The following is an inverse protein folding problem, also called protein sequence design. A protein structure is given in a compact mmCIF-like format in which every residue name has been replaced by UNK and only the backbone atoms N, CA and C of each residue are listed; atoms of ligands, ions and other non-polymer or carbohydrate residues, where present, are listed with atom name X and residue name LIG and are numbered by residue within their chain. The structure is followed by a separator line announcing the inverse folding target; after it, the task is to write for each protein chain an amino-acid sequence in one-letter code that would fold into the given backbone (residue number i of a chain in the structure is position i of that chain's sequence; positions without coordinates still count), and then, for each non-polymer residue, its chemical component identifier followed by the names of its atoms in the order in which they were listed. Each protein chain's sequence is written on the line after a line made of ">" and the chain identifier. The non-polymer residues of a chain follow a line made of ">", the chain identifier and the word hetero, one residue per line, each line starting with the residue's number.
data_IF_632362711176
#
_entry.id   IF_632362711176
#
_cell.length_a   1.000
_cell.length_b   1.000
_cell.length_c   1.000
_cell.angle_alpha   90.00
_cell.angle_beta   90.00
_cell.angle_gamma   90.00
#
_symmetry.space_group_name_H-M   'P 1'
#
loop_
_entity.id
_entity.type
_entity.pdbx_description
1 polymer ?
#
# COMPACT_ATOMS: atom_id res chain seq x y z
N UNK A 1 13.04 1.79 55.72
CA UNK A 1 12.99 0.77 54.78
C UNK A 1 12.25 1.63 53.94
N UNK A 2 12.62 2.73 53.04
CA UNK A 2 12.15 3.00 51.96
C UNK A 2 11.75 2.17 51.00
N UNK A 3 10.53 2.06 50.81
CA UNK A 3 9.53 1.60 49.26
C UNK A 3 9.88 2.08 48.29
N UNK A 4 11.17 2.13 47.60
CA UNK A 4 11.04 2.78 46.27
C UNK A 4 9.56 2.66 45.13
N UNK A 5 9.07 3.43 44.60
CA UNK A 5 7.46 3.26 43.80
C UNK A 5 8.16 2.99 43.05
N UNK A 6 7.68 1.66 42.15
CA UNK A 6 7.73 0.95 40.80
C UNK A 6 8.22 2.45 39.68
N UNK A 7 9.14 2.17 39.45
CA UNK A 7 9.24 3.45 38.50
C UNK A 7 9.07 3.36 36.99
N UNK A 8 8.60 1.97 36.37
CA UNK A 8 8.02 1.81 35.13
C UNK A 8 7.23 0.50 35.54
N UNK A 9 6.12 0.46 34.59
CA UNK A 9 5.73 -1.01 34.85
C UNK A 9 6.26 -1.86 33.69
N UNK A 10 7.11 -2.81 33.62
CA UNK A 10 7.55 -3.19 32.73
C UNK A 10 6.58 -4.31 32.11
N UNK A 11 5.83 -4.14 31.29
CA UNK A 11 4.56 -4.71 30.40
C UNK A 11 5.78 -5.92 30.00
N UNK A 12 5.61 -7.25 30.61
CA UNK A 12 6.53 -8.55 29.50
C UNK A 12 4.72 -8.81 28.68
N UNK A 13 5.43 -9.46 27.41
CA UNK A 13 4.05 -9.82 26.89
C UNK A 13 4.17 -11.26 27.27
N UNK A 14 2.48 -11.73 27.51
CA UNK A 14 2.24 -13.20 27.54
C UNK A 14 2.58 -13.80 26.77
N UNK A 15 2.25 -15.46 26.53
CA UNK A 15 2.34 -16.20 25.35
C UNK A 15 1.26 -15.78 24.31
N UNK A 16 0.05 -15.69 24.43
CA UNK A 16 -1.08 -14.97 23.98
C UNK A 16 -0.52 -13.97 23.01
N UNK A 17 0.11 -12.49 23.70
CA UNK A 17 0.71 -11.43 23.16
C UNK A 17 1.94 -11.68 21.99
N UNK A 18 2.53 -12.57 22.29
CA UNK A 18 3.51 -12.46 21.78
C UNK A 18 3.40 -13.34 20.44
N UNK A 19 2.54 -14.44 20.30
CA UNK A 19 1.70 -15.43 19.19
C UNK A 19 0.73 -13.93 18.51
N UNK A 20 0.32 -13.20 18.96
CA UNK A 20 -0.59 -12.04 18.06
C UNK A 20 0.66 -11.07 17.36
N UNK A 21 1.53 -10.97 18.14
CA UNK A 21 3.04 -10.15 17.44
C UNK A 21 3.50 -10.48 16.33
N UNK A 22 3.80 -12.07 16.91
CA UNK A 22 4.37 -12.59 15.61
C UNK A 22 3.46 -12.66 14.22
N UNK A 23 1.88 -12.81 14.49
CA UNK A 23 0.99 -12.52 13.46
C UNK A 23 1.12 -11.52 12.80
N UNK A 24 1.14 -10.37 13.36
CA UNK A 24 1.27 -9.14 13.01
C UNK A 24 2.57 -9.32 11.84
N UNK A 25 3.39 -9.44 12.61
CA UNK A 25 4.92 -9.06 11.60
C UNK A 25 4.59 -9.84 10.40
N UNK A 26 3.98 -11.41 10.37
CA UNK A 26 3.70 -12.25 9.14
C UNK A 26 3.00 -11.27 8.30
N UNK A 27 1.71 -10.88 8.46
CA UNK A 27 0.97 -9.88 7.64
C UNK A 27 1.62 -8.20 7.74
N UNK A 28 2.53 -8.00 7.69
CA UNK A 28 2.70 -6.91 7.39
C UNK A 28 4.57 -6.89 6.29
N UNK A 29 5.25 -8.78 6.66
CA UNK A 29 5.42 -9.43 5.45
C UNK A 29 5.04 -9.08 4.63
N UNK A 30 3.79 -9.82 4.36
CA UNK A 30 2.65 -10.15 3.28
C UNK A 30 2.82 -9.35 2.26
N UNK A 31 1.92 -8.35 3.10
CA UNK A 31 1.20 -6.73 2.62
C UNK A 31 3.18 -5.93 2.00
N UNK A 32 3.87 -6.08 2.82
CA UNK A 32 5.12 -5.86 2.21
C UNK A 32 5.25 -6.28 0.60
N UNK A 33 4.90 -7.67 0.29
CA UNK A 33 5.78 -7.98 -0.38
C UNK A 33 4.81 -7.80 -1.62
N UNK A 34 3.36 -7.79 -1.30
CA UNK A 34 2.20 -7.49 -2.08
C UNK A 34 2.29 -6.23 -2.76
N UNK A 35 3.05 -5.44 -1.98
CA UNK A 35 3.17 -3.61 -2.33
C UNK A 35 4.78 -3.81 -3.53
N UNK A 36 5.59 -4.48 -2.93
CA UNK A 36 6.66 -4.75 -4.24
C UNK A 36 6.21 -4.94 -5.30
N UNK A 37 5.45 -6.31 -4.99
CA UNK A 37 5.27 -6.76 -6.85
C UNK A 37 4.25 -5.89 -7.19
N UNK A 38 3.11 -5.08 -6.53
CA UNK A 38 2.58 -4.32 -7.58
C UNK A 38 2.29 -3.12 -7.48
N UNK A 39 3.85 -2.42 -7.23
CA UNK A 39 4.48 -1.35 -7.59
C UNK A 39 5.76 -1.55 -8.66
N UNK A 40 6.20 -2.62 -8.41
CA UNK A 40 6.94 -3.25 -9.67
C UNK A 40 6.11 -3.90 -11.16
N UNK A 41 5.31 -3.99 -10.91
CA UNK A 41 4.31 -4.59 -11.94
C UNK A 41 3.77 -3.39 -12.68
N UNK A 42 3.62 -2.56 -12.04
CA UNK A 42 3.16 -0.66 -12.14
C UNK A 42 4.52 -0.28 -12.83
N UNK A 43 5.81 -0.04 -12.41
CA UNK A 43 6.47 0.67 -12.98
C UNK A 43 6.74 -0.34 -14.06
N UNK A 44 6.68 -1.74 -14.50
CA UNK A 44 7.52 -1.65 -15.65
C UNK A 44 6.60 -1.52 -16.84
N UNK A 45 5.15 -1.74 -16.53
CA UNK A 45 4.06 -0.95 -17.78
C UNK A 45 4.25 0.64 -17.98
N UNK A 46 4.64 1.21 -16.79
CA UNK A 46 4.91 2.83 -16.89
C UNK A 46 6.32 3.36 -17.69
N UNK A 47 7.63 2.31 -17.77
CA UNK A 47 8.49 2.74 -18.18
C UNK A 47 8.76 2.89 -19.59
N UNK A 48 8.25 1.79 -20.50
CA UNK A 48 7.85 1.87 -21.87
C UNK A 48 6.88 3.32 -22.64
N UNK A 49 6.04 3.61 -21.15
CA UNK A 49 4.80 4.47 -22.06
C UNK A 49 5.76 5.91 -21.61
N UNK A 50 6.93 6.19 -20.94
CA UNK A 50 7.97 7.19 -21.23
C UNK A 50 8.40 7.82 -22.47
N UNK A 51 8.45 6.77 -23.09
CA UNK A 51 9.04 6.79 -24.42
C UNK A 51 8.20 6.25 -25.67
N UNK A 52 7.25 6.10 -25.32
CA UNK A 52 5.69 5.48 -26.44
C UNK A 52 5.66 7.11 -27.44
N UNK A 53 6.06 8.36 -27.50
CA UNK A 53 5.55 9.18 -28.34
C UNK A 53 4.63 10.62 -27.37
N UNK A 54 4.55 11.49 -28.22
CA UNK A 54 3.44 12.60 -27.67
C UNK A 54 2.57 12.15 -26.79
N UNK A 55 2.22 13.03 -25.30
CA UNK A 55 0.94 12.91 -24.73
C UNK A 55 1.12 11.50 -23.90
N UNK A 56 1.73 10.59 -23.72
CA UNK A 56 1.72 9.37 -22.63
C UNK A 56 2.69 9.45 -21.46
N UNK A 57 3.03 10.84 -21.71
CA UNK A 57 3.86 11.55 -20.37
C UNK A 57 2.92 11.86 -19.07
N UNK A 58 1.95 11.70 -19.67
CA UNK A 58 0.87 12.60 -18.82
C UNK A 58 0.44 11.45 -17.77
N UNK A 59 0.38 10.17 -18.42
CA UNK A 59 -0.22 9.07 -17.68
C UNK A 59 1.07 8.47 -17.01
N UNK A 60 2.52 8.11 -17.61
CA UNK A 60 3.01 7.85 -17.19
C UNK A 60 3.61 7.83 -15.77
N UNK A 61 3.79 9.35 -16.09
CA UNK A 61 4.31 9.84 -14.62
C UNK A 61 3.66 9.47 -13.27
N UNK A 62 2.63 9.66 -13.18
CA UNK A 62 1.67 9.56 -11.96
C UNK A 62 1.81 8.03 -11.44
N UNK A 63 1.35 7.45 -13.01
CA UNK A 63 1.79 5.52 -12.68
C UNK A 63 3.43 5.07 -12.00
N UNK A 64 4.21 5.98 -12.40
CA UNK A 64 5.36 5.84 -11.54
C UNK A 64 5.83 6.14 -10.57
N UNK A 65 4.91 7.40 -10.36
CA UNK A 65 5.20 7.67 -8.75
C UNK A 65 4.41 6.94 -7.90
N UNK A 66 3.01 6.38 -8.35
CA UNK A 66 2.69 5.41 -7.54
C UNK A 66 3.29 3.99 -7.23
N UNK A 67 3.82 3.58 -8.25
CA UNK A 67 4.57 2.49 -8.41
C UNK A 67 6.06 2.71 -7.19
N UNK A 68 6.38 3.47 -7.15
CA UNK A 68 7.99 4.01 -6.45
C UNK A 68 7.15 4.22 -4.81
N UNK A 69 5.99 5.18 -4.71
CA UNK A 69 5.22 4.87 -3.33
C UNK A 69 4.90 3.35 -3.34
N UNK A 70 4.63 2.34 -4.06
CA UNK A 70 3.95 1.08 -3.54
C UNK A 70 5.10 0.46 -2.99
N UNK A 71 6.12 0.22 -3.62
CA UNK A 71 7.54 -0.45 -3.66
C UNK A 71 8.08 0.20 -2.10
N UNK A 72 8.42 1.38 -2.07
CA UNK A 72 8.71 1.94 -1.01
C UNK A 72 8.25 2.04 0.49
N UNK A 73 7.27 1.73 0.75
CA UNK A 73 5.80 1.26 1.64
C UNK A 73 5.86 -0.09 1.68
N UNK A 74 6.25 -1.17 0.48
CA UNK A 74 6.56 -2.29 0.61
C UNK A 74 7.52 -3.15 1.33
N UNK A 75 9.14 -2.39 1.11
CA UNK A 75 10.26 -2.65 1.86
C UNK A 75 10.26 -1.81 3.17
N UNK A 76 9.62 -0.74 3.52
CA UNK A 76 9.66 -0.56 4.93
C UNK A 76 8.56 -1.32 5.92
N UNK A 77 7.56 -1.77 5.03
CA UNK A 77 6.96 -2.82 6.02
C UNK A 77 7.35 -4.29 5.99
N UNK A 78 8.05 -4.93 5.29
CA UNK A 78 9.01 -5.78 5.45
C UNK A 78 10.26 -5.91 6.19
N UNK A 79 10.75 -4.69 6.25
CA UNK A 79 11.74 -4.10 7.33
C UNK A 79 11.23 -4.17 8.05
N UNK A 80 10.15 -3.70 8.92
CA UNK A 80 9.80 -3.17 10.13
C UNK A 80 9.17 -4.28 10.82
N UNK A 81 8.33 -4.97 9.88
CA UNK A 81 8.47 -6.86 10.42
C UNK A 81 9.36 -8.05 10.93
N UNK A 82 10.33 -7.74 10.26
CA UNK A 82 11.80 -8.42 11.01
C UNK A 82 11.89 -7.27 11.84
N UNK A 83 12.22 -6.43 11.70
CA UNK A 83 12.46 -5.59 13.32
C UNK A 83 11.65 -6.04 14.64
N UNK A 84 10.27 -6.00 14.09
CA UNK A 84 9.15 -6.27 15.32
C UNK A 84 9.49 -7.73 15.53
N UNK A 85 9.82 -8.75 14.71
CA UNK A 85 10.18 -10.54 15.08
C UNK A 85 11.58 -10.13 15.73
N UNK A 86 12.22 -9.47 15.55
CA UNK A 86 13.73 -9.77 16.03
C UNK A 86 13.43 -8.73 17.60
N UNK A 87 12.81 -7.79 17.76
CA UNK A 87 12.48 -6.51 19.35
C UNK A 87 11.59 -8.19 20.05
N UNK A 88 10.63 -8.55 19.66
CA UNK A 88 9.99 -9.35 20.22
C UNK A 88 10.61 -10.88 21.07
N UNK A 89 12.07 -11.09 20.17
CA UNK A 89 12.39 -12.39 20.32
C UNK A 89 13.84 -12.08 21.54
N UNK A 90 14.05 -10.54 21.24
CA UNK A 90 15.04 -10.00 22.39
C UNK A 90 14.49 -9.15 23.11
N UNK A 91 13.46 -8.99 23.42
CA UNK A 91 12.62 -8.31 24.58
C UNK A 91 13.28 -6.49 24.35
N UNK A 92 13.63 -6.28 23.12
CA UNK A 92 13.99 -4.78 22.96
C UNK A 92 12.51 -3.98 22.97
N UNK A 93 12.27 -3.07 23.78
CA UNK A 93 11.90 -2.34 23.98
C UNK A 93 11.19 -1.08 22.95
N UNK A 94 12.54 -0.56 23.26
CA UNK A 94 12.86 0.50 21.46
C UNK A 94 12.64 -0.05 20.24
N UNK A 95 13.43 -1.20 20.12
CA UNK A 95 13.08 -1.88 18.48
C UNK A 95 11.27 -2.52 18.24
N UNK A 96 10.97 -2.39 19.43
CA UNK A 96 9.62 -2.98 19.40
C UNK A 96 8.65 -1.50 19.00
N UNK A 97 8.78 -0.93 19.82
CA UNK A 97 7.79 0.32 19.75
C UNK A 97 8.33 0.67 18.19
N UNK A 98 9.31 1.11 17.70
CA UNK A 98 9.64 2.09 16.60
C UNK A 98 9.25 1.04 14.92
N UNK A 99 9.31 -0.68 15.66
CA UNK A 99 8.95 -1.32 14.32
C UNK A 99 7.17 -1.43 14.67
N UNK A 100 6.34 -1.02 15.21
CA UNK A 100 5.06 -1.37 15.56
C UNK A 100 4.55 -0.22 15.21
N UNK A 101 5.39 0.73 15.17
CA UNK A 101 4.84 2.31 14.89
C UNK A 101 4.92 2.43 13.38
N UNK A 102 6.11 1.92 12.60
CA UNK A 102 6.25 1.45 11.34
C UNK A 102 5.06 1.18 10.84
N UNK A 103 4.44 -0.49 10.96
CA UNK A 103 3.82 -1.31 10.70
C UNK A 103 2.35 -0.63 10.57
N UNK A 104 1.98 0.07 11.73
CA UNK A 104 0.63 0.90 11.67
C UNK A 104 0.47 1.98 10.37
N UNK A 105 1.90 2.73 10.80
CA UNK A 105 1.63 4.06 9.95
C UNK A 105 1.33 3.42 8.10
N UNK A 106 2.55 2.52 7.50
CA UNK A 106 2.42 1.72 6.38
C UNK A 106 1.18 1.15 6.24
N UNK A 107 0.40 0.30 7.37
CA UNK A 107 -0.86 -0.27 6.91
C UNK A 107 -1.89 1.02 6.54
N UNK A 108 -2.04 1.80 7.61
CA UNK A 108 -2.70 2.47 7.31
C UNK A 108 -2.74 3.41 6.10
N UNK A 109 -1.21 3.89 5.78
CA UNK A 109 -1.45 4.49 4.06
C UNK A 109 -1.18 3.30 2.98
N UNK A 110 -1.34 2.34 3.29
CA UNK A 110 -1.57 0.98 2.69
C UNK A 110 -3.43 1.04 2.22
N UNK A 111 -3.61 1.08 2.97
CA UNK A 111 -5.25 1.25 3.13
C UNK A 111 -5.99 1.71 2.71
N UNK A 112 -5.47 3.58 2.93
CA UNK A 112 -6.22 4.08 2.45
C UNK A 112 -5.65 4.35 0.85
N UNK A 113 -4.73 4.35 0.40
CA UNK A 113 -4.35 4.15 -0.89
C UNK A 113 -5.52 3.05 -1.78
N UNK A 114 -5.55 1.83 -1.28
CA UNK A 114 -5.83 0.66 -1.60
C UNK A 114 -7.73 1.11 -1.83
N UNK A 115 -8.04 1.85 -0.94
CA UNK A 115 -9.42 2.12 -0.88
C UNK A 115 -9.67 3.24 -2.27
N UNK A 116 -8.77 4.55 -2.19
CA UNK A 116 -8.87 5.65 -3.37
C UNK A 116 -8.69 4.14 -4.23
N UNK A 117 -7.44 3.24 -4.83
CA UNK A 117 -8.11 2.79 -6.05
C UNK A 117 -8.85 1.77 -6.36
N UNK A 118 -9.73 1.02 -5.13
CA UNK A 118 -11.04 0.69 -5.73
C UNK A 118 -12.45 1.62 -5.93
N UNK A 119 -12.24 2.54 -5.57
CA UNK A 119 -13.06 3.81 -5.63
C UNK A 119 -13.10 4.33 -6.75
N UNK A 120 -11.87 4.68 -7.16
CA UNK A 120 -11.76 5.01 -9.35
C UNK A 120 -12.05 3.53 -9.84
N UNK A 121 -11.53 2.58 -9.49
CA UNK A 121 -11.78 1.33 -10.26
C UNK A 121 -13.22 1.10 -10.59
N UNK A 122 -14.18 1.66 -9.39
CA UNK A 122 -15.12 1.13 -9.36
C UNK A 122 -16.34 2.21 -10.49
N UNK A 123 -15.73 3.68 -10.40
CA UNK A 123 -16.27 4.68 -11.32
C UNK A 123 -15.90 4.20 -12.27
N UNK A 124 -14.87 4.01 -12.57
CA UNK A 124 -14.24 3.26 -14.03
C UNK A 124 -15.42 2.49 -14.83
N UNK A 125 -15.52 1.04 -13.77
CA UNK A 125 -16.59 -0.22 -14.87
C UNK A 125 -18.24 0.43 -14.79
N UNK A 126 -18.70 1.30 -13.21
CA UNK A 126 -19.81 1.62 -13.50
C UNK A 126 -19.57 2.56 -15.46
N UNK A 127 -18.76 3.65 -15.51
CA UNK A 127 -18.73 4.31 -16.25
C UNK A 127 -18.76 3.73 -17.57
N UNK A 128 -18.29 2.73 -17.72
CA UNK A 128 -18.41 1.87 -18.86
C UNK A 128 -19.27 0.95 -19.34
N UNK A 129 -20.02 0.45 -18.02
CA UNK A 129 -21.41 -0.54 -18.22
C UNK A 129 -22.08 0.67 -18.65
N UNK A 130 -22.06 1.86 -17.93
CA UNK A 130 -23.83 2.98 -18.32
C UNK A 130 -23.28 3.22 -19.78
N UNK A 131 -22.35 3.45 -20.41
CA UNK A 131 -21.91 4.34 -21.81
C UNK A 131 -21.77 5.65 -21.95
N UNK A 132 -20.84 5.43 -20.19
CA UNK A 132 -20.88 7.45 -20.23
C UNK A 132 -19.38 7.76 -20.20
N UNK A 133 -18.95 6.58 -20.07
CA UNK A 133 -17.50 6.60 -20.11
C UNK A 133 -16.54 7.64 -21.49
N UNK A 134 -17.44 7.03 -22.90
CA UNK A 134 -16.60 7.23 -23.77
C UNK A 134 -17.89 7.71 -24.71
N UNK A 135 -18.49 8.91 -24.64
CA UNK A 135 -19.54 9.33 -25.94
C UNK A 135 -18.75 9.76 -27.83
N UNK A 136 -17.71 10.28 -27.06
CA UNK A 136 -16.66 10.20 -28.71
C UNK A 136 -16.67 8.63 -29.27
N UNK A 137 -17.01 7.67 -28.86
CA UNK A 137 -16.52 6.18 -29.30
C UNK A 137 -18.38 5.58 -29.51
N UNK A 138 -19.12 6.33 -29.35
CA UNK A 138 -20.41 5.97 -30.22
C UNK A 138 -20.52 6.30 -31.72
N UNK A 139 -20.41 5.14 -32.40
CA UNK A 139 -20.47 5.33 -33.71
C UNK A 139 -21.42 6.18 -34.26
N UNK A 140 -21.36 7.61 -35.23
CA UNK A 140 -22.33 8.45 -35.96
C UNK A 140 -23.41 7.36 -36.27
N UNK A 141 -24.43 7.89 -35.96
CA UNK A 141 -25.69 6.45 -36.75
C UNK A 141 -25.77 6.86 -38.08
N UNK A 142 -25.35 6.03 -38.78
CA UNK A 142 -25.26 6.36 -40.41
C UNK A 142 -26.43 6.70 -40.86
N UNK A 143 -27.63 6.87 -40.30
CA UNK A 143 -28.78 7.17 -40.78
C UNK A 143 -29.30 8.57 -40.76
N UNK A 144 -28.48 9.62 -40.35
CA UNK A 144 -28.41 11.44 -40.42
C UNK A 144 -27.48 11.66 -42.02
N UNK A 145 -28.10 11.23 -42.96
CA UNK A 145 -28.37 11.60 -43.91
C UNK A 145 -28.57 13.32 -43.95
N UNK A 146 -27.45 14.18 -43.98
CA UNK A 146 -28.17 15.77 -44.08
C UNK A 146 -28.44 15.81 -45.70
N UNK A 147 -29.44 16.82 -45.30
CA UNK A 147 -30.48 16.97 -46.77
C UNK A 147 -30.68 18.48 -46.38
#
# INVERSE_FOLDING_TARGET
>A
MDSEPFKSLQFHLDAPGKGSLFKLSRWARILGVINVILGGFNGTFAIPLLFGGEGMGAIAFPSLFIAGILIYMGLQLTSASSNLQFAVINESDRGFSDALEKIQKFFFLSATLYLIGIIFLLMMVFGMVSGSAFPELSPEDPSVISI
#
